data_IF_658347840910
#
_entry.id   IF_658347840910
#
_cell.length_a   1.000
_cell.length_b   1.000
_cell.length_c   1.000
_cell.angle_alpha   90.00
_cell.angle_beta   90.00
_cell.angle_gamma   90.00
#
_symmetry.space_group_name_H-M   'P 1'
#
loop_
_entity.id
_entity.type
_entity.pdbx_description
1 polymer ?
#
# COMPACT_ATOMS: atom_id res chain seq x y z
N UNK A 1 8.45 -13.70 -28.88
CA UNK A 1 8.05 -12.50 -28.47
C UNK A 1 6.35 -12.04 -28.13
N UNK A 2 6.33 -11.92 -27.16
CA UNK A 2 4.73 -12.04 -26.55
C UNK A 2 4.40 -11.77 -25.04
N UNK A 3 5.27 -11.34 -24.24
CA UNK A 3 5.55 -11.12 -22.93
C UNK A 3 4.74 -9.51 -22.82
N UNK A 4 4.87 -8.54 -24.09
CA UNK A 4 4.99 -7.10 -23.55
C UNK A 4 3.01 -7.02 -23.11
N UNK A 5 2.62 -7.45 -24.22
CA UNK A 5 0.87 -6.66 -23.68
C UNK A 5 0.21 -7.82 -22.33
N UNK A 6 0.51 -8.99 -22.41
CA UNK A 6 0.55 -9.39 -20.86
C UNK A 6 0.80 -8.70 -19.73
N UNK A 7 1.76 -8.07 -19.57
CA UNK A 7 2.65 -7.54 -18.24
C UNK A 7 1.90 -6.23 -18.12
N UNK A 8 1.25 -5.02 -19.56
CA UNK A 8 0.76 -4.31 -19.20
C UNK A 8 -0.79 -4.27 -18.74
N UNK A 9 -1.42 -5.65 -19.40
CA UNK A 9 -2.29 -5.80 -18.51
C UNK A 9 -2.71 -6.05 -17.36
N UNK A 10 -1.52 -6.87 -16.53
CA UNK A 10 -1.54 -7.03 -15.36
C UNK A 10 -1.31 -5.78 -14.63
N UNK A 11 -0.24 -5.01 -14.82
CA UNK A 11 -0.18 -3.91 -14.10
C UNK A 11 -1.78 -3.09 -13.97
N UNK A 12 -2.48 -2.96 -15.25
CA UNK A 12 -3.36 -1.99 -15.15
C UNK A 12 -4.08 -2.61 -14.21
N UNK A 13 -4.51 -3.99 -14.17
CA UNK A 13 -5.69 -4.91 -13.07
C UNK A 13 -5.32 -4.39 -11.83
N UNK A 14 -3.95 -4.73 -11.72
CA UNK A 14 -3.45 -4.14 -10.39
C UNK A 14 -3.51 -2.48 -9.78
N UNK A 15 -3.26 -1.80 -10.52
CA UNK A 15 -3.70 -0.29 -10.41
C UNK A 15 -5.35 -0.09 -10.59
N UNK A 16 -5.73 -0.84 -10.86
CA UNK A 16 -7.48 -0.46 -10.70
C UNK A 16 -7.74 -1.36 -8.89
N UNK A 17 -7.23 -2.36 -8.94
CA UNK A 17 -7.12 -2.70 -7.45
C UNK A 17 -6.81 -1.87 -6.21
N UNK A 18 -5.80 -1.03 -6.90
CA UNK A 18 -5.09 -0.22 -6.00
C UNK A 18 -5.85 1.05 -5.82
N UNK A 19 -6.93 1.70 -7.29
CA UNK A 19 -7.72 2.78 -7.16
C UNK A 19 -9.08 2.81 -6.05
N UNK A 20 -9.26 1.30 -5.82
CA UNK A 20 -10.56 0.74 -5.08
C UNK A 20 -10.98 1.36 -3.80
N UNK A 21 -9.75 0.77 -2.78
CA UNK A 21 -8.88 1.36 -1.50
C UNK A 21 -8.99 2.79 -1.46
N UNK A 22 -8.09 3.54 -2.49
CA UNK A 22 -8.33 5.03 -2.72
C UNK A 22 -9.03 5.92 -2.92
N UNK A 23 -10.66 5.32 -3.48
CA UNK A 23 -11.61 5.72 -3.80
C UNK A 23 -12.82 5.94 -2.81
N UNK A 24 -12.64 4.69 -1.95
CA UNK A 24 -13.68 4.10 -0.99
C UNK A 24 -13.04 5.09 0.24
N UNK A 25 -11.63 5.11 0.63
CA UNK A 25 -11.79 6.09 1.44
C UNK A 25 -11.89 7.13 1.56
N UNK A 26 -11.29 7.80 0.31
CA UNK A 26 -11.56 9.36 -0.18
C UNK A 26 -13.31 9.73 0.11
N UNK A 27 -13.67 8.74 -0.23
CA UNK A 27 -15.38 9.27 -0.83
C UNK A 27 -15.83 9.09 1.11
N UNK A 28 -15.27 8.07 2.05
CA UNK A 28 -15.35 7.87 3.05
C UNK A 28 -15.56 8.91 4.12
N UNK A 29 -14.00 9.55 4.05
CA UNK A 29 -13.85 10.76 4.38
C UNK A 29 -14.08 12.21 4.19
N UNK A 30 -14.57 12.13 2.69
CA UNK A 30 -15.38 13.22 2.45
C UNK A 30 -17.01 12.99 3.16
N UNK A 31 -17.43 11.98 2.66
CA UNK A 31 -18.98 12.20 3.31
C UNK A 31 -19.38 12.18 4.72
N UNK A 32 -18.68 11.29 5.34
CA UNK A 32 -19.01 10.63 6.73
C UNK A 32 -18.17 10.75 8.03
N UNK A 33 -17.18 11.16 7.44
CA UNK A 33 -16.66 12.19 8.82
C UNK A 33 -17.07 13.60 9.39
N UNK A 34 -17.78 13.44 10.58
CA UNK A 34 -17.68 14.39 11.39
C UNK A 34 -16.90 15.59 11.46
N UNK A 35 -15.17 14.58 11.66
CA UNK A 35 -14.35 15.77 11.82
C UNK A 35 -13.93 16.68 10.65
N UNK A 36 -14.99 16.62 9.45
CA UNK A 36 -14.47 17.50 8.20
C UNK A 36 -16.01 18.54 8.06
N UNK A 37 -16.55 18.30 9.01
CA UNK A 37 -18.17 18.93 9.04
C UNK A 37 -17.75 20.22 9.34
N UNK A 38 -16.59 20.95 9.79
CA UNK A 38 -16.56 22.70 10.21
C UNK A 38 -14.93 22.78 10.04
N UNK A 39 -14.92 24.14 10.09
CA UNK A 39 -13.52 24.65 9.53
C UNK A 39 -12.86 24.10 10.99
N UNK A 40 -13.22 24.71 12.23
CA UNK A 40 -12.66 24.90 13.92
C UNK A 40 -12.53 23.10 13.78
N UNK A 41 -13.19 22.22 13.53
CA UNK A 41 -12.92 20.39 14.04
C UNK A 41 -11.40 20.60 12.87
N UNK A 42 -11.73 20.47 11.78
CA UNK A 42 -10.33 20.64 10.83
C UNK A 42 -9.35 21.18 11.63
N UNK A 43 -9.24 22.48 11.67
CA UNK A 43 -7.99 23.16 11.92
C UNK A 43 -7.78 22.26 13.81
N UNK A 44 -8.81 22.09 14.60
CA UNK A 44 -7.92 21.00 15.39
C UNK A 44 -7.47 19.86 15.43
N UNK A 45 -7.83 18.97 14.28
CA UNK A 45 -7.67 18.00 13.78
C UNK A 45 -6.08 18.35 13.11
N UNK A 46 -6.13 19.10 12.53
CA UNK A 46 -4.88 19.17 11.70
C UNK A 46 -3.44 19.61 12.30
N UNK A 47 -4.05 20.37 13.62
CA UNK A 47 -2.94 21.17 14.78
C UNK A 47 -2.71 19.70 15.56
N UNK A 48 -3.74 19.12 15.43
CA UNK A 48 -2.78 17.61 16.45
C UNK A 48 -2.04 16.78 15.85
N UNK A 49 -2.39 16.78 14.49
CA UNK A 49 -1.87 15.50 13.70
C UNK A 49 -0.58 15.81 12.55
N UNK A 50 -0.70 16.74 12.11
CA UNK A 50 -0.04 16.95 11.03
C UNK A 50 1.03 17.94 11.58
N UNK A 51 2.32 17.53 12.40
CA UNK A 51 3.26 17.78 12.45
C UNK A 51 4.40 16.75 11.59
N UNK A 52 5.29 18.31 11.27
CA UNK A 52 5.99 18.12 10.23
C UNK A 52 7.13 16.81 10.20
N UNK A 53 6.35 15.83 10.24
CA UNK A 53 7.22 14.10 10.02
C UNK A 53 6.28 13.71 9.23
N UNK A 54 5.59 13.73 9.39
CA UNK A 54 4.86 12.66 7.80
C UNK A 54 5.03 12.39 7.56
N UNK A 55 6.57 12.65 6.69
CA UNK A 55 7.30 12.03 5.35
C UNK A 55 8.47 11.05 5.99
N UNK A 56 9.32 11.73 7.41
CA UNK A 56 9.85 10.51 8.03
C UNK A 56 9.15 9.23 8.83
N UNK A 57 8.48 9.71 9.26
CA UNK A 57 6.86 8.13 9.60
C UNK A 57 6.82 7.18 8.77
N UNK A 58 6.64 7.90 7.31
CA UNK A 58 6.09 6.67 5.99
C UNK A 58 7.89 5.92 5.47
N UNK A 59 8.70 6.78 6.03
CA UNK A 59 9.90 5.70 5.46
C UNK A 59 10.45 4.98 6.40
N UNK A 60 9.95 5.86 7.94
CA UNK A 60 10.40 4.51 8.69
C UNK A 60 9.67 3.15 8.93
N UNK A 61 7.54 3.23 8.74
CA UNK A 61 6.85 2.53 8.24
C UNK A 61 7.50 1.66 7.06
N UNK A 62 8.02 2.18 6.13
CA UNK A 62 8.41 1.47 5.03
C UNK A 62 9.41 0.57 5.31
N UNK A 63 10.20 1.00 5.96
CA UNK A 63 11.65 0.29 6.28
C UNK A 63 11.36 -1.03 7.67
N UNK A 64 10.45 -0.40 8.42
CA UNK A 64 10.09 -1.40 9.31
C UNK A 64 9.02 -2.93 8.29
N UNK A 65 8.42 -2.54 7.55
CA UNK A 65 7.53 -3.66 6.69
C UNK A 65 8.64 -4.37 6.55
N UNK A 66 9.77 -3.59 5.29
CA UNK A 66 10.25 -4.22 4.50
C UNK A 66 11.73 -5.24 5.54
N UNK A 67 11.68 -4.88 6.74
CA UNK A 67 12.89 -5.34 7.45
C UNK A 67 12.40 -6.97 8.07
N UNK A 68 10.64 -6.66 8.50
CA UNK A 68 9.74 -7.70 8.75
C UNK A 68 9.55 -8.84 7.76
N UNK A 69 9.46 -8.03 6.68
CA UNK A 69 9.42 -9.35 5.07
C UNK A 69 10.95 -9.96 4.94
N UNK A 70 12.01 -9.02 4.99
CA UNK A 70 13.40 -10.20 5.55
C UNK A 70 13.34 -11.28 6.22
N UNK A 71 13.17 -10.78 7.23
CA UNK A 71 12.94 -11.72 8.37
C UNK A 71 12.13 -12.63 8.30
N UNK A 72 11.08 -12.68 7.76
CA UNK A 72 9.83 -13.81 7.22
C UNK A 72 10.33 -15.18 6.53
N UNK A 73 11.00 -14.07 5.22
CA UNK A 73 11.78 -14.86 3.94
C UNK A 73 12.62 -15.49 4.95
N UNK A 74 13.73 -14.95 6.30
CA UNK A 74 14.69 -15.75 6.16
C UNK A 74 14.30 -17.05 6.50
N UNK A 75 13.25 -16.82 8.02
CA UNK A 75 12.73 -17.86 8.68
C UNK A 75 12.35 -18.73 8.02
N UNK A 76 11.48 -18.54 7.44
CA UNK A 76 11.11 -19.71 5.72
C UNK A 76 12.01 -20.76 5.67
N UNK A 77 13.19 -19.62 5.02
CA UNK A 77 14.64 -20.24 4.15
C UNK A 77 14.97 -21.47 5.21
N UNK A 78 15.63 -21.21 6.73
CA UNK A 78 15.68 -22.06 7.49
C UNK A 78 14.81 -23.04 8.49
N UNK A 79 13.75 -22.64 8.54
CA UNK A 79 12.81 -23.28 9.40
C UNK A 79 12.93 -25.06 9.11
N UNK A 80 12.77 -25.65 8.04
CA UNK A 80 12.59 -27.21 7.49
C UNK A 80 11.31 -27.60 7.99
N UNK A 81 10.71 -26.87 9.19
CA UNK A 81 9.21 -27.25 9.42
C UNK A 81 8.13 -26.90 8.48
N UNK A 82 7.76 -28.12 8.18
CA UNK A 82 6.37 -28.17 7.05
C UNK A 82 5.17 -27.21 7.19
N UNK A 83 4.89 -27.20 8.62
CA UNK A 83 3.87 -26.54 9.67
C UNK A 83 4.10 -25.09 9.23
N UNK A 84 5.52 -24.62 9.89
CA UNK A 84 5.94 -23.41 9.50
C UNK A 84 5.93 -23.06 8.59
N UNK A 85 6.51 -23.24 7.48
CA UNK A 85 6.96 -22.90 6.30
C UNK A 85 4.76 -22.46 5.55
N UNK A 86 3.96 -23.73 5.52
CA UNK A 86 3.04 -23.33 5.13
C UNK A 86 1.95 -22.24 5.82
N UNK A 87 2.41 -21.76 7.24
CA UNK A 87 1.87 -20.75 7.59
C UNK A 87 2.57 -19.13 7.18
N UNK A 88 3.73 -19.24 7.20
CA UNK A 88 4.89 -18.44 6.62
C UNK A 88 4.15 -18.18 5.17
N UNK A 89 4.56 -19.09 4.15
CA UNK A 89 3.78 -18.88 3.14
C UNK A 89 2.18 -18.01 3.00
N UNK A 90 1.01 -18.42 3.76
CA UNK A 90 -0.11 -17.85 4.10
C UNK A 90 0.30 -16.50 4.28
N UNK A 91 0.94 -15.98 5.12
CA UNK A 91 1.61 -14.49 5.75
C UNK A 91 2.04 -13.82 4.65
N UNK A 92 3.01 -14.21 3.55
CA UNK A 92 3.60 -13.50 2.79
C UNK A 92 2.82 -13.46 1.54
N UNK A 93 1.69 -14.14 1.26
CA UNK A 93 0.63 -14.06 0.30
C UNK A 93 -0.29 -12.83 0.78
N UNK A 94 -0.28 -12.94 1.76
CA UNK A 94 -1.61 -11.64 2.27
C UNK A 94 -0.84 -10.54 2.21
N UNK A 95 0.61 -10.31 2.16
CA UNK A 95 1.14 -8.85 2.43
C UNK A 95 1.00 -8.08 1.18
N UNK A 96 1.09 -8.49 0.26
CA UNK A 96 0.79 -7.45 -1.06
C UNK A 96 -0.75 -6.66 -0.92
N UNK A 97 -1.69 -7.25 -0.70
CA UNK A 97 -3.12 -6.93 -0.43
C UNK A 97 -3.16 -6.23 0.46
N UNK A 98 -2.05 -6.43 2.13
CA UNK A 98 -2.69 -5.84 3.10
C UNK A 98 -2.00 -4.41 2.45
N UNK A 99 -0.97 -3.93 2.01
CA UNK A 99 -0.21 -2.79 0.89
C UNK A 99 -0.83 -2.26 0.69
N UNK A 100 -1.78 -2.83 -0.34
CA UNK A 100 -2.63 -1.98 -1.14
C UNK A 100 -3.86 -1.08 -0.89
N UNK A 101 -4.60 -2.20 0.33
CA UNK A 101 -5.63 -1.76 1.35
C UNK A 101 -5.05 -0.76 2.27
N UNK A 102 -3.72 -0.29 3.06
CA UNK A 102 -3.63 0.53 3.45
C UNK A 102 -2.99 1.83 2.87
N UNK A 103 -1.95 1.40 2.33
CA UNK A 103 -1.31 2.43 1.00
C UNK A 103 -2.84 3.05 0.56
N UNK A 104 -3.86 2.71 -0.02
CA UNK A 104 -4.72 3.19 -0.53
C UNK A 104 -6.09 4.03 0.36
N UNK A 105 -6.01 3.42 1.51
CA UNK A 105 -6.79 4.30 2.73
C UNK A 105 -5.84 5.36 3.16
N UNK A 106 -4.43 5.29 3.26
CA UNK A 106 -3.52 6.33 3.42
C UNK A 106 -3.86 7.62 2.38
N UNK A 107 -3.44 7.13 1.26
CA UNK A 107 -4.00 8.03 -0.16
C UNK A 107 -5.16 8.32 -0.24
N UNK A 108 -6.02 7.77 -0.11
CA UNK A 108 -7.51 8.59 0.02
C UNK A 108 -7.73 9.33 1.29
N UNK A 109 -6.89 9.52 2.27
CA UNK A 109 -7.39 10.12 3.67
C UNK A 109 -6.66 11.68 3.11
N UNK A 110 -5.40 11.26 2.63
CA UNK A 110 -4.33 12.45 2.32
C UNK A 110 -4.64 13.61 1.16
N UNK A 111 -5.84 12.54 -0.04
CA UNK A 111 -6.26 13.24 -1.01
C UNK A 111 -7.86 14.00 -0.11
N UNK A 112 -8.19 13.40 0.69
CA UNK A 112 -9.61 14.14 1.34
C UNK A 112 -8.92 15.38 2.35
N UNK A 113 -7.65 15.07 3.00
CA UNK A 113 -7.19 16.16 3.81
C UNK A 113 -7.21 17.67 2.88
N UNK A 114 -6.48 17.24 1.46
CA UNK A 114 -5.84 18.04 0.32
C UNK A 114 -7.14 18.72 -0.09
N UNK A 115 -8.12 18.25 -0.65
CA UNK A 115 -9.68 18.44 -0.66
C UNK A 115 -10.42 19.44 0.18
N UNK A 116 -9.88 19.07 1.50
CA UNK A 116 -10.68 19.71 2.65
C UNK A 116 -10.23 21.21 2.95
N UNK A 117 -8.19 21.17 3.04
CA UNK A 117 -7.45 22.40 3.25
C UNK A 117 -7.93 23.34 1.95
N UNK A 118 -8.12 22.90 0.60
CA UNK A 118 -8.61 23.77 -0.62
C UNK A 118 -9.86 24.19 -0.08
N UNK A 119 -11.04 23.17 0.08
CA UNK A 119 -12.26 24.14 0.53
C UNK A 119 -12.90 24.82 1.25
N UNK A 120 -11.80 25.08 2.71
CA UNK A 120 -12.15 25.42 3.64
C UNK A 120 -11.53 26.77 3.75
N UNK A 121 -10.19 27.32 2.88
CA UNK A 121 -9.26 28.03 2.93
C UNK A 121 -8.24 27.66 4.19
N UNK A 122 -7.86 27.02 4.45
CA UNK A 122 -7.25 26.81 5.93
C UNK A 122 -5.69 27.07 5.51
N UNK A 123 -5.32 28.21 6.69
CA UNK A 123 -4.12 28.24 6.39
C UNK A 123 -2.89 27.32 7.44
N UNK A 124 -2.58 25.97 6.63
CA UNK A 124 -1.86 24.89 7.09
C UNK A 124 -0.34 25.72 6.45
N UNK A 125 0.67 25.00 6.95
CA UNK A 125 2.07 25.36 6.79
C UNK A 125 2.27 24.71 5.21
N UNK A 126 1.64 23.60 4.72
CA UNK A 126 1.81 23.02 3.55
C UNK A 126 0.14 23.63 2.46
N UNK A 127 0.97 23.88 1.51
CA UNK A 127 -0.69 24.23 0.59
C UNK A 127 -1.27 23.33 0.49
N UNK A 128 -2.84 23.02 0.08
CA UNK A 128 -3.57 22.37 -0.46
C UNK A 128 -2.84 21.16 -1.91
N UNK A 129 -2.18 21.75 -2.72
CA UNK A 129 -1.38 21.20 -3.66
C UNK A 129 0.01 20.33 -2.98
N UNK A 130 0.18 20.83 -2.46
CA UNK A 130 1.46 20.06 -1.70
C UNK A 130 1.29 19.21 -0.96
N UNK A 131 0.17 19.09 -0.03
CA UNK A 131 -0.49 17.99 0.09
C UNK A 131 -1.05 16.86 -0.85
N UNK A 132 -1.65 17.63 -2.03
CA UNK A 132 -1.83 15.88 -2.65
C UNK A 132 -0.79 15.36 -3.67
N UNK A 133 0.23 16.34 -4.17
CA UNK A 133 1.43 15.86 -4.67
C UNK A 133 2.22 14.89 -3.63
N UNK A 134 1.97 15.35 -2.42
CA UNK A 134 2.40 13.98 -1.69
C UNK A 134 1.62 12.34 -1.45
N UNK A 135 0.38 12.99 -1.43
CA UNK A 135 -0.96 11.81 -1.38
C UNK A 135 -0.19 10.94 -2.54
N UNK A 136 -0.32 11.99 -3.51
CA UNK A 136 0.19 11.39 -5.11
C UNK A 136 1.24 10.41 -5.25
N UNK A 137 2.68 10.63 -4.32
CA UNK A 137 3.61 10.32 -3.94
C UNK A 137 3.71 9.00 -3.66
N UNK A 138 2.86 9.33 -1.99
CA UNK A 138 2.50 7.58 -1.39
C UNK A 138 1.96 6.58 -2.49
N UNK A 139 0.92 7.36 -2.97
CA UNK A 139 0.15 6.31 -3.80
C UNK A 139 1.09 5.43 -5.11
N UNK A 140 2.11 6.67 -5.40
CA UNK A 140 2.91 5.30 -6.32
C UNK A 140 3.69 4.37 -5.81
N UNK A 141 4.06 4.73 -4.93
CA UNK A 141 5.09 4.24 -3.69
C UNK A 141 4.64 3.03 -3.49
N UNK A 142 3.54 3.21 -2.81
CA UNK A 142 2.72 1.67 -2.31
C UNK A 142 2.32 0.92 -3.30
N UNK A 143 1.76 1.28 -4.32
CA UNK A 143 1.59 0.48 -5.75
C UNK A 143 2.67 0.08 -6.35
N UNK A 144 3.72 0.63 -6.59
CA UNK A 144 4.73 -0.06 -7.24
C UNK A 144 5.47 -1.18 -6.03
N UNK A 145 5.14 -1.09 -4.77
CA UNK A 145 6.10 -1.97 -3.58
C UNK A 145 5.11 -2.75 -3.37
N UNK A 146 3.57 -2.60 -3.73
CA UNK A 146 3.10 -3.85 -3.81
C UNK A 146 2.99 -4.75 -4.72
N UNK A 147 3.01 -4.07 -6.40
CA UNK A 147 3.06 -4.90 -7.37
C UNK A 147 4.57 -5.66 -7.07
N UNK A 148 5.50 -5.28 -7.52
CA UNK A 148 6.80 -5.49 -7.00
C UNK A 148 6.50 -7.07 -6.23
N UNK A 149 6.20 -6.67 -5.14
CA UNK A 149 6.12 -8.14 -3.93
C UNK A 149 5.43 -9.40 -4.36
N UNK A 150 3.89 -8.79 -5.22
CA UNK A 150 3.21 -9.23 -5.90
C UNK A 150 3.57 -10.45 -6.68
N UNK A 151 4.47 -9.92 -7.45
CA UNK A 151 5.11 -10.31 -8.97
C UNK A 151 6.21 -11.26 -8.21
N UNK A 152 6.65 -10.85 -7.43
CA UNK A 152 7.96 -12.27 -6.50
C UNK A 152 7.42 -13.56 -5.79
N UNK A 153 6.29 -12.85 -5.74
CA UNK A 153 5.37 -14.13 -4.89
C UNK A 153 4.82 -15.18 -6.18
N UNK A 154 4.30 -14.53 -6.87
CA UNK A 154 4.03 -15.09 -8.27
C UNK A 154 4.89 -16.08 -9.08
N UNK A 155 6.11 -15.50 -8.93
CA UNK A 155 7.25 -16.15 -9.92
C UNK A 155 8.02 -17.34 -9.08
N UNK A 156 7.95 -17.14 -7.65
CA UNK A 156 8.11 -18.29 -6.86
C UNK A 156 7.01 -19.16 -6.75
N UNK A 157 6.23 -19.09 -7.27
CA UNK A 157 4.97 -20.41 -7.06
C UNK A 157 4.96 -21.01 -8.50
N UNK A 158 5.12 -20.14 -9.55
CA UNK A 158 5.45 -20.77 -10.86
C UNK A 158 7.10 -21.82 -11.03
N UNK A 159 8.08 -21.75 -10.26
CA UNK A 159 8.94 -22.39 -10.24
C UNK A 159 8.52 -23.57 -8.95
N UNK A 160 8.20 -23.14 -8.32
CA UNK A 160 7.88 -24.47 -7.08
C UNK A 160 6.70 -25.57 -7.60
N UNK A 161 6.18 -24.87 -8.48
CA UNK A 161 4.84 -25.38 -9.83
C UNK A 161 5.77 -26.78 -10.85
N UNK A 162 6.70 -25.99 -10.95
CA UNK A 162 7.62 -26.80 -12.27
C UNK A 162 8.19 -27.66 -11.58
N UNK A 163 8.85 -27.82 -10.49
CA UNK A 163 9.48 -28.67 -9.79
C UNK A 163 8.55 -29.80 -9.31
N UNK A 164 7.82 -29.88 -9.03
CA UNK A 164 6.06 -31.12 -8.87
C UNK A 164 6.44 -31.65 -9.80
N UNK A 165 6.26 -31.21 -11.09
CA UNK A 165 6.16 -31.80 -12.22
C UNK A 165 6.75 -32.60 -12.79
N UNK A 166 7.96 -32.07 -12.54
CA UNK A 166 9.24 -32.91 -13.04
C UNK A 166 9.96 -33.79 -12.17
N UNK A 167 9.77 -33.63 -10.72
CA UNK A 167 9.39 -34.79 -9.62
C UNK A 167 8.23 -35.86 -9.55
N UNK A 168 7.65 -35.56 -10.68
CA UNK A 168 6.14 -36.69 -10.63
C UNK A 168 6.36 -37.31 -11.97
N UNK A 169 7.48 -36.81 -13.18
CA UNK A 169 7.52 -37.48 -14.51
C UNK A 169 8.93 -38.45 -14.13
N UNK A 170 9.75 -38.45 -13.40
CA UNK A 170 10.64 -39.25 -13.25
C UNK A 170 10.97 -40.12 -11.94
#
# INVERSE_FOLDING_TARGET
MSNGTNYFKYIGLEFIKFLIPISITFLTACFFSKLFSSKELFEIYVSAKINAHLTNEFFSILGAITILLGILFMIKSLSGFNVLDKFLTLILEEIPKNITIFGGAITGSIYALSWYSYSYDIVLKQTPMQIFFLGTFFAITFFIYAVALQYLIDQKKIKDSQQQVNSNNG
#
